data_IF_723860458137
#
_entry.id   IF_723860458137
#
_cell.length_a   1.000
_cell.length_b   1.000
_cell.length_c   1.000
_cell.angle_alpha   90.00
_cell.angle_beta   90.00
_cell.angle_gamma   90.00
#
_symmetry.space_group_name_H-M   'P 1'
#
loop_
_entity.id
_entity.type
_entity.pdbx_description
1 polymer ?
#
# COMPACT_ATOMS: atom_id res chain seq x y z
N UNK A 1 10.37 -3.00 7.73
CA UNK A 1 9.21 -2.20 6.89
C UNK A 1 8.86 -3.11 5.64
N UNK A 2 9.94 -4.26 5.25
CA UNK A 2 9.41 -5.11 4.60
C UNK A 2 8.54 -6.61 5.37
N UNK A 3 9.53 -6.90 6.39
CA UNK A 3 8.90 -7.75 7.06
C UNK A 3 7.21 -7.70 7.48
N UNK A 4 7.43 -6.09 8.10
CA UNK A 4 6.12 -5.62 9.03
C UNK A 4 5.21 -5.74 7.65
N UNK A 5 5.20 -5.12 6.48
CA UNK A 5 4.24 -4.90 5.36
C UNK A 5 3.99 -6.88 5.18
N UNK A 6 5.02 -7.46 4.90
CA UNK A 6 4.57 -8.79 4.81
C UNK A 6 3.62 -9.42 5.68
N UNK A 7 3.85 -9.11 6.89
CA UNK A 7 2.81 -9.57 8.40
C UNK A 7 1.82 -9.22 7.96
N UNK A 8 1.32 -8.02 8.04
CA UNK A 8 -0.01 -6.88 7.50
C UNK A 8 -0.52 -7.87 6.59
N UNK A 9 -0.09 -7.83 5.03
CA UNK A 9 -0.22 -8.59 4.02
C UNK A 9 -1.24 -9.69 4.50
N UNK A 10 -0.13 -11.44 5.22
CA UNK A 10 -1.00 -12.24 5.09
C UNK A 10 -2.19 -11.81 6.50
N UNK A 11 -2.16 -11.06 7.44
CA UNK A 11 -3.01 -10.98 8.40
C UNK A 11 -3.85 -10.70 7.31
N UNK A 12 -4.02 -9.68 6.22
CA UNK A 12 -5.32 -9.54 5.42
C UNK A 12 -6.34 -10.51 4.70
N UNK A 13 -4.96 -11.82 4.70
CA UNK A 13 -5.72 -12.89 4.16
C UNK A 13 -5.21 -13.37 3.21
N UNK A 14 -3.62 -12.51 2.37
CA UNK A 14 -3.20 -13.01 1.68
C UNK A 14 -2.59 -14.55 1.66
N UNK A 15 -2.69 -15.22 0.51
CA UNK A 15 -2.03 -16.39 0.60
C UNK A 15 -1.58 -16.79 -0.84
N UNK A 16 -1.54 -15.94 -1.46
CA UNK A 16 -0.43 -16.60 -2.98
C UNK A 16 1.48 -15.87 -2.59
N UNK A 17 1.99 -16.81 -3.05
CA UNK A 17 3.70 -16.46 -3.66
C UNK A 17 4.24 -14.70 -3.74
N UNK A 18 5.36 -14.53 -3.75
CA UNK A 18 5.61 -13.58 -4.05
C UNK A 18 5.41 -12.11 -3.69
N UNK A 19 5.02 -12.10 -2.38
CA UNK A 19 4.54 -11.07 -1.26
C UNK A 19 6.01 -10.18 -1.35
N UNK A 20 7.02 -10.82 -1.20
CA UNK A 20 8.08 -9.73 -1.28
C UNK A 20 8.37 -9.14 -2.45
N UNK A 21 7.91 -9.80 -3.91
CA UNK A 21 8.54 -8.96 -4.47
C UNK A 21 7.50 -8.13 -4.98
N UNK A 22 5.69 -8.08 -4.47
CA UNK A 22 5.10 -7.37 -4.72
C UNK A 22 5.75 -5.67 -3.97
N UNK A 23 6.44 -5.96 -2.37
CA UNK A 23 6.47 -5.12 -1.97
C UNK A 23 8.29 -4.04 -2.43
N UNK A 24 8.74 -5.02 -2.79
CA UNK A 24 9.76 -4.83 -3.46
C UNK A 24 9.45 -3.56 -4.98
N UNK A 25 8.39 -4.07 -5.72
CA UNK A 25 7.93 -3.23 -6.69
C UNK A 25 7.45 -2.01 -6.12
N UNK A 26 5.94 -1.46 -5.14
CA UNK A 26 5.85 -0.72 -4.47
C UNK A 26 6.96 -0.04 -4.49
N UNK A 27 8.02 -0.39 -3.46
CA UNK A 27 9.10 0.27 -2.85
C UNK A 27 10.30 1.25 -3.98
N UNK A 28 9.77 0.85 -4.91
CA UNK A 28 10.80 1.27 -6.25
C UNK A 28 9.99 2.34 -6.83
N UNK A 29 8.63 2.15 -6.80
CA UNK A 29 8.11 3.04 -7.24
C UNK A 29 8.44 4.85 -6.84
N UNK A 30 8.21 4.70 -5.02
CA UNK A 30 8.44 5.64 -4.10
C UNK A 30 9.67 5.59 -4.27
N UNK A 31 11.10 5.55 -4.71
CA UNK A 31 12.23 5.57 -5.03
C UNK A 31 12.79 6.19 -6.34
N UNK A 32 11.64 6.38 -7.17
CA UNK A 32 11.73 7.44 -8.76
C UNK A 32 12.73 8.67 -8.19
N UNK A 33 13.54 9.22 -8.82
CA UNK A 33 14.80 10.20 -8.51
C UNK A 33 13.49 11.22 -8.64
N UNK A 34 12.32 11.44 -9.58
CA UNK A 34 11.70 12.47 -9.40
C UNK A 34 10.90 12.85 -8.66
N UNK A 35 10.54 11.78 -7.83
CA UNK A 35 9.76 12.42 -6.72
C UNK A 35 10.33 12.79 -5.38
N UNK A 36 9.67 14.27 -4.96
CA UNK A 36 10.68 14.94 -3.98
C UNK A 36 9.51 15.07 -2.56
N UNK A 37 8.13 14.75 -3.04
CA UNK A 37 7.05 14.89 -1.94
C UNK A 37 6.51 12.92 -1.57
N UNK A 38 5.80 12.52 -2.27
CA UNK A 38 5.54 11.17 -2.33
C UNK A 38 6.64 10.56 -2.33
N UNK A 39 7.68 10.43 -1.64
CA UNK A 39 8.44 9.24 -1.22
C UNK A 39 8.54 8.36 -0.19
N UNK A 40 9.36 7.74 -0.33
CA UNK A 40 9.03 6.66 0.90
C UNK A 40 9.64 7.39 2.27
N UNK A 41 9.98 8.55 2.16
CA UNK A 41 9.95 9.15 3.29
C UNK A 41 8.71 9.34 3.88
N UNK A 42 7.87 9.60 3.27
CA UNK A 42 6.75 10.39 3.19
C UNK A 42 5.47 9.42 3.78
N UNK A 43 5.64 7.96 3.37
CA UNK A 43 5.08 6.55 3.57
C UNK A 43 5.88 6.60 5.11
N UNK A 44 6.71 6.82 5.07
CA UNK A 44 7.10 6.19 6.85
C UNK A 44 6.40 7.06 7.69
N UNK A 45 6.41 8.89 7.65
CA UNK A 45 5.82 9.45 7.83
C UNK A 45 4.31 9.26 8.48
N UNK A 46 3.79 8.84 7.61
CA UNK A 46 1.63 8.25 7.25
C UNK A 46 2.04 7.27 8.25
N UNK A 47 2.91 5.88 8.38
CA UNK A 47 2.86 5.25 9.21
C UNK A 47 3.23 4.79 10.37
N UNK A 48 4.11 6.43 11.09
CA UNK A 48 4.81 6.49 12.10
C UNK A 48 2.97 7.32 12.36
N UNK A 49 2.31 8.24 12.21
CA UNK A 49 1.37 8.98 12.78
C UNK A 49 0.30 7.55 12.82
N UNK A 50 -0.44 6.57 11.93
CA UNK A 50 -0.77 5.34 11.79
C UNK A 50 -0.50 4.61 13.55
N UNK A 51 0.75 4.60 13.64
CA UNK A 51 0.88 3.60 14.31
C UNK A 51 0.79 4.02 16.47
N UNK A 52 0.40 5.82 16.42
CA UNK A 52 0.30 6.27 17.61
C UNK A 52 -1.44 6.03 17.74
N UNK A 53 -2.02 6.23 16.98
CA UNK A 53 -3.19 5.23 16.99
C UNK A 53 -3.82 4.56 16.61
N UNK A 54 -2.89 3.41 17.07
CA UNK A 54 -3.08 2.16 16.63
C UNK A 54 -4.66 1.10 17.53
N UNK A 55 -4.39 1.43 18.61
CA UNK A 55 -5.24 1.25 19.78
C UNK A 55 -6.45 1.67 19.72
N UNK A 56 -6.94 2.68 18.71
CA UNK A 56 -8.33 3.40 18.60
C UNK A 56 -8.75 3.31 17.05
N UNK A 57 -7.66 2.58 16.08
CA UNK A 57 -8.25 1.74 14.79
C UNK A 57 -8.65 0.39 14.87
N UNK A 58 -9.75 -0.20 14.48
CA UNK A 58 -10.34 -1.17 14.38
C UNK A 58 -9.33 -2.31 13.15
N UNK A 59 -9.55 -1.13 12.02
CA UNK A 59 -9.02 -1.47 10.81
C UNK A 59 -7.32 -1.28 10.32
N UNK A 60 -6.89 -1.40 11.33
CA UNK A 60 -5.38 -0.66 10.95
C UNK A 60 -4.51 -1.46 9.89
N UNK A 61 -4.96 -2.55 9.69
CA UNK A 61 -4.18 -3.59 8.41
C UNK A 61 -4.88 -3.10 7.46
N UNK A 62 -5.96 -2.69 7.02
CA UNK A 62 -6.17 -2.00 6.18
C UNK A 62 -6.03 -0.88 5.69
N UNK A 63 -5.99 0.06 6.38
CA UNK A 63 -5.48 1.68 6.64
C UNK A 63 -3.94 1.30 5.98
N UNK A 64 -3.26 0.51 6.84
CA UNK A 64 -1.38 0.30 6.92
C UNK A 64 -1.40 0.10 5.32
N UNK A 65 -2.26 -1.37 4.92
CA UNK A 65 -1.84 -1.43 3.07
C UNK A 65 -2.31 -0.28 2.32
N UNK A 66 -3.20 0.41 2.61
CA UNK A 66 -3.91 1.87 1.62
C UNK A 66 -3.29 2.93 1.70
N UNK A 67 -2.05 3.15 3.29
CA UNK A 67 -0.82 4.49 2.91
C UNK A 67 0.22 3.47 1.72
N UNK A 68 0.81 1.71 1.60
CA UNK A 68 1.44 1.99 0.56
C UNK A 68 0.61 1.91 -0.67
N UNK A 69 -0.60 2.28 -1.00
CA UNK A 69 -0.89 1.77 -2.17
C UNK A 69 -1.26 3.70 -2.65
N UNK A 70 -1.93 4.32 -1.57
CA UNK A 70 -2.18 5.79 -2.14
C UNK A 70 -1.95 6.68 -2.93
N UNK A 71 -0.59 6.86 -3.32
CA UNK A 71 0.42 7.24 -4.56
C UNK A 71 1.27 6.39 -5.39
N UNK A 72 1.08 4.99 -5.57
CA UNK A 72 1.98 4.19 -5.70
C UNK A 72 1.85 4.21 -6.83
N UNK A 73 1.40 4.79 -7.96
CA UNK A 73 1.21 5.67 -9.30
C UNK A 73 1.88 6.90 -9.18
N UNK A 74 2.09 7.74 -10.15
CA UNK A 74 2.53 9.13 -9.89
C UNK A 74 3.17 9.45 -11.10
N UNK A 75 2.46 10.09 -12.23
CA UNK A 75 2.56 11.12 -13.01
C UNK A 75 2.34 12.48 -12.59
N UNK A 76 3.38 13.51 -12.41
CA UNK A 76 3.06 14.84 -12.61
C UNK A 76 2.25 16.18 -13.41
N UNK A 77 1.87 14.96 -14.59
CA UNK A 77 1.11 15.59 -15.74
C UNK A 77 -0.79 15.22 -15.55
N UNK A 78 -0.64 13.51 -14.79
CA UNK A 78 -1.76 13.24 -15.02
C UNK A 78 -2.71 12.99 -13.62
N UNK A 79 -4.10 13.16 -14.05
CA UNK A 79 -5.24 13.50 -12.95
C UNK A 79 -6.21 12.61 -12.35
N UNK A 80 -5.41 11.66 -13.02
CA UNK A 80 -5.82 10.14 -12.49
C UNK A 80 -4.96 9.06 -11.35
N UNK A 81 -3.65 9.77 -10.88
CA UNK A 81 -2.74 8.77 -10.18
C UNK A 81 -3.43 8.29 -9.03
N UNK A 82 -4.82 8.52 -8.61
CA UNK A 82 -5.33 8.27 -7.04
C UNK A 82 -5.84 6.77 -7.77
N UNK A 83 -6.19 7.36 -8.71
CA UNK A 83 -7.32 5.97 -9.92
C UNK A 83 -6.82 5.13 -10.61
N UNK A 84 -5.15 5.24 -10.80
CA UNK A 84 -4.75 4.47 -11.43
C UNK A 84 -3.59 3.95 -10.47
N UNK A 85 -3.78 4.41 -8.79
CA UNK A 85 -2.81 3.55 -7.57
C UNK A 85 -3.35 2.63 -7.26
N UNK A 86 -5.35 3.17 -6.82
CA UNK A 86 -6.42 1.86 -6.81
C UNK A 86 -6.44 0.85 -8.05
N UNK A 87 -6.19 0.86 -8.72
CA UNK A 87 -6.51 -0.04 -10.03
C UNK A 87 -5.14 -1.07 -9.93
N UNK A 88 -3.95 -0.36 -9.64
CA UNK A 88 -2.75 -1.07 -9.13
C UNK A 88 -2.86 -1.78 -8.19
N UNK A 89 -3.52 -1.80 -6.88
CA UNK A 89 -3.51 -2.05 -5.50
C UNK A 89 -4.75 -2.75 -6.14
N UNK A 90 -5.42 -3.27 -6.59
CA UNK A 90 -6.62 -4.51 -6.73
C UNK A 90 -6.33 -5.16 -7.46
N UNK A 91 -5.20 -5.09 -8.25
CA UNK A 91 -4.74 -6.15 -9.32
C UNK A 91 -3.78 -7.31 -8.35
N UNK A 92 -2.90 -6.29 -7.84
CA UNK A 92 -1.73 -6.96 -7.59
C UNK A 92 -2.65 -7.82 -6.04
N UNK A 93 -3.66 -7.01 -4.92
CA UNK A 93 -3.78 -7.71 -4.00
C UNK A 93 -4.92 -9.12 -4.27
N UNK A 94 -5.35 -8.85 -5.71
CA UNK A 94 -6.33 -10.39 -6.33
C UNK A 94 -5.58 -11.49 -6.23
N UNK A 95 -4.06 -11.29 -7.27
CA UNK A 95 -3.28 -12.05 -7.63
C UNK A 95 -3.03 -12.39 -5.93
N UNK A 96 -2.87 -11.93 -5.33
CA UNK A 96 -2.77 -12.72 -3.28
C UNK A 96 -4.13 -13.22 -3.05
N UNK A 97 -4.90 -13.37 -3.80
CA UNK A 97 -6.43 -13.61 -3.47
C UNK A 97 -6.43 -13.44 -2.00
N UNK A 98 -6.50 -12.02 -1.60
CA UNK A 98 -7.33 -11.30 -0.64
C UNK A 98 -8.52 -11.11 -0.72
N UNK A 99 -9.53 -11.48 0.19
CA UNK A 99 -11.13 -11.13 0.19
C UNK A 99 -11.17 -9.94 -0.28
N UNK A 100 -12.17 -9.58 -1.46
CA UNK A 100 -12.76 -8.75 -2.26
C UNK A 100 -13.17 -7.67 -1.30
N UNK A 101 -13.75 -7.80 -0.30
CA UNK A 101 -14.19 -6.82 0.94
C UNK A 101 -13.05 -6.39 1.68
N UNK A 102 -11.86 -6.59 1.29
CA UNK A 102 -10.90 -5.62 2.14
C UNK A 102 -9.86 -5.28 0.93
N UNK A 103 -9.83 -5.92 -0.20
CA UNK A 103 -9.49 -4.68 -1.35
C UNK A 103 -9.63 -3.67 -1.73
N UNK A 104 -11.51 -3.94 -1.69
CA UNK A 104 -12.80 -2.74 -1.42
C UNK A 104 -12.31 -1.90 -0.55
N UNK A 105 -11.73 -1.83 0.44
CA UNK A 105 -11.48 -0.58 1.72
C UNK A 105 -10.18 -0.52 1.74
N UNK A 106 -8.65 -0.82 0.56
CA UNK A 106 -7.59 -0.68 0.61
C UNK A 106 -7.72 0.36 -0.47
N UNK A 107 -8.66 0.45 -1.77
CA UNK A 107 -8.77 0.91 -2.79
C UNK A 107 -9.84 2.44 -2.80
N UNK A 108 -10.88 2.45 -1.49
CA UNK A 108 -11.29 3.73 -1.19
C UNK A 108 -11.42 4.27 -0.50
#
# INVERSE_FOLDING_TARGET
MSEEFISILKETGAIGENIRDLFEKIRSHYSQPFRFYHTIDHIKEMLSGLQKIKDKINDFNLIYLAIWFHDVHYDPKASNNEEESADLAAVELQKLKIPSKNIKSICE
#
